data_IF_111582025615
#
_entry.id   IF_111582025615
#
_cell.length_a   1.000
_cell.length_b   1.000
_cell.length_c   1.000
_cell.angle_alpha   90.00
_cell.angle_beta   90.00
_cell.angle_gamma   90.00
#
_symmetry.space_group_name_H-M   'P 1'
#
loop_
_entity.id
_entity.type
_entity.pdbx_description
1 polymer ?
#
# COMPACT_ATOMS: atom_id res chain seq x y z
N UNK A 1 30.10 -18.19 -13.73
CA UNK A 1 28.59 -17.76 -13.62
C UNK A 1 27.37 -18.73 -12.62
N UNK A 2 27.59 -18.11 -11.49
CA UNK A 2 26.28 -18.61 -10.65
C UNK A 2 24.92 -18.56 -10.92
N UNK A 3 24.33 -19.55 -11.46
CA UNK A 3 22.96 -19.45 -11.34
C UNK A 3 21.95 -18.62 -10.43
N UNK A 4 21.24 -17.69 -10.35
CA UNK A 4 20.71 -17.04 -9.66
C UNK A 4 19.00 -18.47 -8.97
N UNK A 5 19.27 -19.29 -7.66
CA UNK A 5 19.02 -19.86 -7.22
C UNK A 5 17.42 -20.24 -7.00
N UNK A 6 17.04 -18.74 -7.51
CA UNK A 6 15.43 -19.23 -7.10
C UNK A 6 14.24 -19.25 -8.85
N UNK A 7 13.86 -19.96 -8.90
CA UNK A 7 12.89 -19.92 -9.85
C UNK A 7 12.15 -18.58 -9.83
N UNK A 8 12.22 -17.52 -11.14
CA UNK A 8 11.45 -16.33 -10.63
C UNK A 8 9.73 -17.21 -10.84
N UNK A 9 9.23 -16.37 -10.21
CA UNK A 9 8.09 -16.52 -9.39
C UNK A 9 7.10 -15.02 -9.37
N UNK A 10 6.06 -15.13 -9.61
CA UNK A 10 5.23 -13.93 -9.10
C UNK A 10 4.77 -14.02 -7.65
N UNK A 11 5.25 -13.17 -7.24
CA UNK A 11 5.15 -13.19 -5.70
C UNK A 11 3.71 -13.25 -5.33
N UNK A 12 3.25 -13.70 -4.05
CA UNK A 12 2.00 -13.45 -3.74
C UNK A 12 1.89 -12.25 -2.91
N UNK A 13 1.05 -11.66 -3.59
CA UNK A 13 0.29 -10.54 -2.78
C UNK A 13 0.49 -10.03 -1.37
N UNK A 14 -0.16 -10.54 -0.80
CA UNK A 14 -0.51 -10.97 0.68
C UNK A 14 0.94 -11.11 1.09
N UNK A 15 2.03 -12.06 0.73
CA UNK A 15 3.39 -11.92 1.27
C UNK A 15 4.42 -10.31 1.25
N UNK A 16 3.62 -10.30 0.04
CA UNK A 16 4.52 -8.52 -0.47
C UNK A 16 4.32 -7.77 0.38
N UNK A 17 2.69 -7.46 0.48
CA UNK A 17 2.49 -6.27 1.45
C UNK A 17 2.98 -6.79 3.26
N UNK A 18 3.10 -7.59 3.37
CA UNK A 18 3.31 -8.40 4.79
C UNK A 18 5.53 -7.76 4.77
N UNK A 19 6.10 -8.46 3.88
CA UNK A 19 7.31 -7.88 3.57
C UNK A 19 7.93 -6.15 3.10
N UNK A 20 6.90 -5.26 2.73
CA UNK A 20 6.84 -4.07 2.12
C UNK A 20 6.84 -3.14 3.76
N UNK A 21 5.86 -3.65 5.17
CA UNK A 21 6.25 -3.06 5.92
C UNK A 21 7.08 -3.74 6.59
N UNK A 22 7.70 -5.11 6.77
CA UNK A 22 8.53 -5.56 8.00
C UNK A 22 9.92 -5.87 7.53
N UNK A 23 10.04 -5.95 6.36
CA UNK A 23 11.01 -6.29 5.59
C UNK A 23 11.88 -5.86 4.63
N UNK A 24 12.15 -4.19 4.07
CA UNK A 24 12.44 -4.02 2.99
C UNK A 24 13.62 -4.40 2.29
N UNK A 25 14.31 -5.14 2.52
CA UNK A 25 15.75 -5.55 1.77
C UNK A 25 14.57 -7.21 1.22
N UNK A 26 13.98 -8.04 1.73
CA UNK A 26 13.24 -9.14 1.56
C UNK A 26 11.76 -8.89 0.17
N UNK A 27 11.43 -7.19 0.50
CA UNK A 27 10.34 -6.96 -0.28
C UNK A 27 10.97 -6.67 -1.43
N UNK A 28 12.89 -6.01 -1.55
CA UNK A 28 12.98 -5.05 -2.93
C UNK A 28 13.51 -6.87 -3.79
N UNK A 29 14.31 -7.90 -3.05
CA UNK A 29 14.45 -9.76 -3.55
C UNK A 29 13.28 -9.90 -4.16
N UNK A 30 12.25 -9.58 -3.55
CA UNK A 30 10.95 -10.56 -3.92
C UNK A 30 10.20 -9.46 -5.05
N UNK A 31 10.14 -8.16 -5.28
CA UNK A 31 9.99 -6.97 -6.28
C UNK A 31 10.28 -7.48 -7.77
N UNK A 32 11.87 -7.64 -7.53
CA UNK A 32 12.98 -8.01 -8.48
C UNK A 32 12.48 -9.07 -9.02
N UNK A 33 12.46 -10.28 -8.71
CA UNK A 33 11.81 -11.46 -8.89
C UNK A 33 10.27 -11.86 -9.70
N UNK A 34 9.37 -10.74 -8.46
CA UNK A 34 8.15 -10.88 -9.55
C UNK A 34 8.42 -9.62 -10.66
N UNK A 35 9.08 -8.88 -11.07
CA UNK A 35 9.49 -8.07 -12.51
C UNK A 35 9.98 -9.24 -13.52
N UNK A 36 11.13 -9.78 -13.12
CA UNK A 36 11.65 -11.01 -14.03
C UNK A 36 10.54 -11.45 -14.07
N UNK A 37 9.60 -12.33 -13.43
CA UNK A 37 8.43 -13.07 -13.53
C UNK A 37 7.48 -12.43 -14.91
N UNK A 38 7.38 -11.25 -14.69
CA UNK A 38 6.65 -10.95 -15.55
C UNK A 38 7.08 -10.53 -16.75
N UNK A 39 8.35 -10.00 -17.10
CA UNK A 39 8.96 -9.86 -18.18
C UNK A 39 8.90 -11.22 -18.81
N UNK A 40 9.18 -12.33 -18.35
CA UNK A 40 8.96 -13.34 -19.04
C UNK A 40 8.20 -14.48 -19.23
N UNK A 41 7.13 -13.82 -19.46
CA UNK A 41 5.77 -13.61 -19.69
C UNK A 41 5.81 -13.79 -21.59
N UNK A 42 6.23 -12.53 -21.48
CA UNK A 42 6.57 -12.09 -23.03
C UNK A 42 7.36 -13.19 -23.72
N UNK A 43 6.86 -14.09 -24.57
CA UNK A 43 7.79 -14.81 -25.46
C UNK A 43 8.64 -14.48 -26.15
N UNK A 44 9.31 -13.23 -26.63
CA UNK A 44 10.33 -12.46 -27.22
C UNK A 44 11.38 -12.70 -25.85
N UNK A 45 11.27 -12.10 -24.60
CA UNK A 45 11.67 -11.91 -23.78
C UNK A 45 12.24 -13.03 -22.97
N UNK A 46 11.03 -14.12 -23.22
CA UNK A 46 11.41 -15.34 -22.71
C UNK A 46 12.63 -16.06 -24.00
N UNK A 47 12.54 -16.03 -24.80
CA UNK A 47 13.66 -16.85 -26.16
C UNK A 47 14.67 -16.41 -25.77
N UNK A 48 14.85 -14.83 -25.44
CA UNK A 48 16.25 -13.94 -25.33
C UNK A 48 16.91 -14.42 -24.12
N UNK A 49 16.07 -14.80 -22.92
CA UNK A 49 16.21 -15.52 -21.84
C UNK A 49 16.81 -16.95 -21.82
N UNK A 50 16.11 -17.59 -22.53
CA UNK A 50 16.71 -19.37 -22.80
C UNK A 50 17.98 -19.38 -23.80
N UNK A 51 18.14 -18.37 -24.25
CA UNK A 51 19.49 -17.84 -25.35
C UNK A 51 20.57 -17.11 -24.70
N UNK A 52 20.19 -16.51 -22.87
CA UNK A 52 21.07 -16.03 -22.65
C UNK A 52 21.74 -14.91 -22.60
N UNK A 53 20.57 -14.01 -23.72
CA UNK A 53 20.63 -12.58 -24.32
C UNK A 53 19.86 -11.55 -23.19
N UNK A 54 19.14 -12.28 -22.67
CA UNK A 54 18.32 -11.65 -21.42
C UNK A 54 18.80 -12.05 -20.40
N UNK A 55 18.33 -11.46 -18.88
CA UNK A 55 18.79 -10.38 -18.63
C UNK A 55 20.49 -9.55 -18.96
N UNK A 56 20.21 -7.98 -19.07
CA UNK A 56 21.30 -7.30 -19.80
C UNK A 56 22.21 -7.24 -18.40
N UNK A 57 23.26 -6.91 -18.45
CA UNK A 57 24.13 -6.65 -17.69
C UNK A 57 24.08 -5.39 -16.53
N UNK A 58 23.95 -5.68 -15.46
CA UNK A 58 23.23 -4.16 -14.62
C UNK A 58 21.79 -4.53 -14.36
N UNK A 59 21.16 -5.42 -15.18
CA UNK A 59 19.45 -5.29 -14.99
C UNK A 59 19.09 -5.09 -13.50
N UNK A 60 19.51 -6.24 -12.85
CA UNK A 60 18.82 -6.36 -11.39
C UNK A 60 19.22 -5.28 -10.43
N UNK A 61 20.21 -4.26 -10.31
CA UNK A 61 21.06 -3.42 -9.81
C UNK A 61 19.98 -2.45 -10.45
N UNK A 62 19.60 -2.04 -11.17
CA UNK A 62 18.30 -1.14 -12.04
C UNK A 62 17.02 -1.39 -11.69
N UNK A 63 16.97 -2.90 -11.74
CA UNK A 63 15.37 -3.61 -11.14
C UNK A 63 15.03 -3.25 -9.60
N UNK A 64 16.55 -3.12 -9.09
CA UNK A 64 16.37 -2.79 -7.23
C UNK A 64 16.33 -1.70 -7.12
N UNK A 65 17.30 -0.64 -7.59
CA UNK A 65 16.99 0.70 -7.56
C UNK A 65 15.45 0.99 -7.89
N UNK A 66 15.16 1.08 -8.81
CA UNK A 66 13.47 1.21 -9.25
C UNK A 66 12.43 0.50 -8.37
N UNK A 67 12.87 -0.44 -7.85
CA UNK A 67 11.36 -1.00 -7.03
C UNK A 67 11.92 0.01 -5.63
N UNK A 68 13.05 0.05 -5.02
CA UNK A 68 13.56 1.02 -4.00
C UNK A 68 12.70 2.31 -4.04
N UNK A 69 12.57 2.94 -5.09
CA UNK A 69 12.06 4.16 -5.44
C UNK A 69 10.76 4.15 -5.37
N UNK A 70 9.46 3.34 -6.09
CA UNK A 70 8.58 3.18 -5.98
C UNK A 70 7.96 2.57 -4.94
N UNK A 71 8.80 1.72 -3.79
CA UNK A 71 8.48 1.42 -2.40
C UNK A 71 8.37 2.67 -1.43
N UNK A 72 9.45 3.76 -1.58
CA UNK A 72 9.51 4.88 -1.03
C UNK A 72 8.22 5.75 -1.34
N UNK A 73 7.66 5.82 -3.30
CA UNK A 73 7.04 6.84 -3.35
C UNK A 73 5.37 6.34 -2.42
N UNK A 74 5.39 4.93 -2.62
CA UNK A 74 3.82 4.37 -1.90
C UNK A 74 4.11 4.69 -0.65
N UNK A 75 5.47 5.01 0.57
CA UNK A 75 5.49 4.54 1.25
C UNK A 75 4.72 6.27 2.25
N UNK A 76 5.68 6.86 1.08
CA UNK A 76 5.34 8.47 1.11
C UNK A 76 3.90 8.89 1.13
N UNK A 77 2.98 8.49 0.01
CA UNK A 77 1.55 8.66 -0.02
C UNK A 77 0.55 8.13 0.95
N UNK A 78 0.90 6.47 1.44
CA UNK A 78 0.42 6.70 2.70
C UNK A 78 0.87 7.47 3.56
N UNK A 79 1.76 7.72 4.22
CA UNK A 79 2.03 9.09 4.86
C UNK A 79 1.87 9.90 4.84
N UNK A 80 1.45 10.92 3.20
CA UNK A 80 1.43 12.02 3.47
C UNK A 80 -0.50 12.17 3.54
N UNK A 81 -1.33 10.98 3.21
CA UNK A 81 -2.19 10.66 3.28
C UNK A 81 -2.97 10.92 4.95
N UNK A 82 -1.73 9.56 5.56
CA UNK A 82 -2.44 9.80 6.71
C UNK A 82 -2.77 11.30 8.16
N UNK A 83 -0.70 12.01 7.48
CA UNK A 83 -0.85 13.21 7.84
C UNK A 83 -2.01 14.46 7.50
N UNK A 84 -2.20 14.47 6.36
CA UNK A 84 -3.09 14.78 5.64
C UNK A 84 -4.68 14.94 6.23
N UNK A 85 -5.14 13.65 6.24
CA UNK A 85 -6.19 13.00 7.13
C UNK A 85 -6.64 13.66 8.97
N UNK A 86 -5.23 13.06 9.02
CA UNK A 86 -5.56 13.82 10.91
C UNK A 86 -5.85 14.90 11.04
N UNK A 87 -4.88 15.67 10.14
CA UNK A 87 -5.40 17.27 10.48
C UNK A 87 -6.58 17.94 9.72
N UNK A 88 -7.34 17.64 8.93
CA UNK A 88 -8.87 17.43 8.15
C UNK A 88 -9.63 17.35 9.74
N UNK A 89 -9.54 16.02 10.31
CA UNK A 89 -10.05 15.39 11.27
C UNK A 89 -9.79 16.13 12.26
N UNK A 90 -8.74 16.83 12.84
CA UNK A 90 -8.05 17.45 14.44
C UNK A 90 -9.25 19.07 14.24
N UNK A 91 -8.80 19.84 12.65
CA UNK A 91 -10.10 20.77 12.49
C UNK A 91 -11.63 20.51 12.66
N UNK A 92 -12.15 19.40 12.35
CA UNK A 92 -13.37 18.66 12.92
C UNK A 92 -13.77 18.63 14.68
N UNK A 93 -12.80 17.86 15.24
CA UNK A 93 -12.78 18.07 16.52
C UNK A 93 -12.84 19.46 16.76
N UNK A 94 -11.98 20.33 16.33
CA UNK A 94 -12.10 21.96 17.08
C UNK A 94 -13.23 22.62 16.79
N UNK A 95 -13.43 22.44 15.51
CA UNK A 95 -14.93 22.45 15.34
C UNK A 95 -16.24 22.39 16.51
N UNK A 96 -15.99 20.91 16.31
CA UNK A 96 -17.42 20.40 17.74
C UNK A 96 -16.72 20.58 19.05
N UNK A 97 -15.96 21.07 19.25
CA UNK A 97 -15.51 21.27 20.68
C UNK A 97 -15.91 22.98 20.34
N UNK A 98 -15.75 23.85 19.32
CA UNK A 98 -16.17 25.43 19.46
C UNK A 98 -17.80 25.07 19.63
N UNK A 99 -18.59 24.46 18.71
CA UNK A 99 -19.88 24.45 19.20
C UNK A 99 -19.85 23.46 20.33
N UNK A 100 -19.15 23.11 21.41
CA UNK A 100 -19.77 22.86 22.68
C UNK A 100 -20.49 21.07 22.28
N UNK A 101 -20.20 20.70 21.69
CA UNK A 101 -20.71 19.48 20.86
C UNK A 101 -19.40 18.15 21.87
N UNK A 102 -18.11 18.74 21.94
CA UNK A 102 -17.29 17.85 22.28
C UNK A 102 -17.06 18.60 23.22
N UNK A 103 -16.43 17.77 24.82
CA UNK A 103 -15.84 18.72 25.87
C UNK A 103 -15.25 17.44 26.73
N UNK A 104 -14.19 17.82 27.48
CA UNK A 104 -13.48 17.13 28.58
C UNK A 104 -14.26 16.29 30.03
N UNK A 105 -15.48 16.76 29.80
CA UNK A 105 -16.12 15.87 30.82
C UNK A 105 -17.34 14.68 30.04
N UNK A 106 -16.99 14.64 28.11
CA UNK A 106 -17.74 13.42 27.95
C UNK A 106 -16.88 12.21 28.26
N UNK A 107 -18.19 11.57 28.93
CA UNK A 107 -17.40 9.83 28.76
C UNK A 107 -16.93 9.19 27.11
N UNK A 108 -15.92 8.67 27.25
CA UNK A 108 -15.45 7.75 26.75
C UNK A 108 -16.53 6.72 26.01
N UNK A 109 -17.38 7.03 25.36
CA UNK A 109 -18.39 6.24 24.19
C UNK A 109 -17.57 5.37 23.55
N UNK A 110 -17.46 3.70 23.37
CA UNK A 110 -17.16 2.84 22.56
C UNK A 110 -17.69 3.13 21.14
N UNK A 111 -19.16 3.34 20.66
CA UNK A 111 -19.72 3.34 19.87
C UNK A 111 -18.94 4.91 19.38
N UNK A 112 -18.91 5.66 19.66
CA UNK A 112 -18.18 6.66 18.68
C UNK A 112 -17.10 6.80 18.87
N UNK A 113 -16.31 6.23 19.44
CA UNK A 113 -14.64 5.84 19.45
C UNK A 113 -14.84 5.00 18.23
N UNK A 114 -15.58 3.64 17.98
CA UNK A 114 -15.52 3.19 17.20
C UNK A 114 -16.04 3.65 15.52
N UNK A 115 -16.76 4.58 15.77
CA UNK A 115 -17.66 5.19 14.71
C UNK A 115 -16.29 6.11 13.93
N UNK A 116 -15.77 6.68 15.04
CA UNK A 116 -14.80 7.96 14.71
C UNK A 116 -13.80 7.35 14.08
N UNK A 117 -12.73 5.99 14.84
CA UNK A 117 -11.65 5.43 13.92
C UNK A 117 -12.25 4.84 12.97
N UNK A 118 -13.16 4.29 12.52
CA UNK A 118 -13.54 3.50 11.22
C UNK A 118 -13.83 4.43 10.42
N UNK A 119 -14.15 5.92 10.50
CA UNK A 119 -14.41 6.91 9.88
C UNK A 119 -12.87 7.53 9.35
N UNK A 120 -11.95 7.98 10.19
CA UNK A 120 -10.54 7.96 9.68
C UNK A 120 -10.47 7.18 9.19
N UNK A 121 -10.00 5.78 9.15
CA UNK A 121 -9.10 4.65 8.50
C UNK A 121 -9.99 4.74 6.90
N UNK A 122 -11.18 4.86 6.65
CA UNK A 122 -11.88 4.79 5.46
C UNK A 122 -11.49 6.13 4.64
N UNK A 123 -11.47 6.82 5.12
CA UNK A 123 -10.94 8.68 4.93
C UNK A 123 -9.96 8.59 4.50
N UNK A 124 -8.92 8.45 5.62
CA UNK A 124 -7.28 7.79 5.21
C UNK A 124 -7.25 7.16 4.08
N UNK A 125 -7.84 5.90 3.65
CA UNK A 125 -7.50 5.27 2.41
C UNK A 125 -8.25 5.73 1.24
N UNK A 126 -9.04 6.17 1.38
CA UNK A 126 -9.44 6.91 0.03
C UNK A 126 -8.73 8.03 0.00
N UNK A 127 -7.91 8.88 0.68
CA UNK A 127 -7.49 9.94 0.32
C UNK A 127 -5.96 9.41 -0.06
N UNK A 128 -5.42 8.50 0.40
CA UNK A 128 -4.35 8.03 -0.57
C UNK A 128 -4.77 7.92 -1.40
N UNK A 129 -5.82 6.86 -2.06
CA UNK A 129 -6.13 6.66 -3.22
C UNK A 129 -6.58 7.30 -4.33
N UNK A 130 -7.04 8.70 -3.84
CA UNK A 130 -7.09 9.96 -4.62
C UNK A 130 -5.90 10.75 -4.99
N UNK A 131 -4.42 10.08 -4.09
CA UNK A 131 -3.25 10.56 -4.21
C UNK A 131 -2.94 10.36 -5.48
N UNK A 132 -3.15 9.42 -6.23
CA UNK A 132 -2.59 8.68 -7.54
C UNK A 132 -1.15 8.01 -7.13
N UNK A 133 -0.68 7.00 -7.96
CA UNK A 133 0.67 6.35 -8.12
C UNK A 133 1.27 6.06 -9.27
N UNK A 134 2.28 6.49 -9.31
CA UNK A 134 3.19 5.96 -10.63
C UNK A 134 2.82 4.25 -11.11
N UNK A 135 2.39 4.46 -12.42
CA UNK A 135 1.88 3.43 -12.89
C UNK A 135 3.17 3.07 -14.17
N UNK A 136 3.85 1.99 -14.04
CA UNK A 136 4.50 1.03 -15.12
C UNK A 136 3.71 0.52 -16.24
N UNK A 137 5.05 0.61 -17.28
CA UNK A 137 4.20 0.29 -18.71
C UNK A 137 4.00 -1.08 -18.63
N UNK A 138 4.12 -1.77 -17.56
CA UNK A 138 3.28 -3.39 -17.58
C UNK A 138 2.27 -3.53 -16.68
N UNK A 139 1.90 -2.61 -16.35
CA UNK A 139 0.99 -2.57 -15.01
C UNK A 139 0.82 -3.37 -13.92
N UNK A 140 2.01 -4.57 -14.02
CA UNK A 140 2.18 -5.47 -13.54
C UNK A 140 3.22 -5.45 -12.04
N UNK A 141 4.02 -4.61 -11.64
CA UNK A 141 4.98 -4.46 -11.13
C UNK A 141 4.42 -4.20 -9.60
N UNK A 142 5.06 -4.97 -8.88
CA UNK A 142 4.46 -5.00 -7.52
C UNK A 142 4.00 -4.61 -6.49
N UNK A 143 4.52 -2.71 -6.91
CA UNK A 143 4.08 -1.84 -6.03
C UNK A 143 1.97 -1.27 -6.22
N UNK A 144 2.12 -1.97 -7.58
CA UNK A 144 0.55 -1.23 -8.23
C UNK A 144 0.02 -2.52 -8.05
N UNK A 145 0.22 -3.59 -7.86
CA UNK A 145 -0.32 -4.76 -6.98
C UNK A 145 -1.08 -4.24 -5.66
N UNK A 146 0.11 -4.24 -4.84
CA UNK A 146 -0.02 -3.43 -3.29
C UNK A 146 -1.02 -2.06 -3.16
N UNK A 147 -1.24 -1.78 -4.01
CA UNK A 147 -1.48 -0.40 -4.35
C UNK A 147 -3.22 -0.74 -3.82
N UNK A 148 -4.17 -1.50 -4.84
CA UNK A 148 -5.10 -1.67 -4.52
C UNK A 148 -5.66 -2.71 -3.15
N UNK A 149 -4.89 -3.22 -3.22
CA UNK A 149 -4.99 -4.48 -1.85
C UNK A 149 -5.02 -3.31 -0.61
N UNK A 150 -4.13 -2.10 -0.41
CA UNK A 150 -4.26 -1.80 0.80
C UNK A 150 -4.80 -0.68 1.30
N UNK A 151 -5.66 0.00 0.00
CA UNK A 151 -6.99 0.43 -0.23
C UNK A 151 -8.03 -0.15 0.50
N UNK A 152 -8.34 -2.07 0.23
CA UNK A 152 -9.58 -2.39 0.59
C UNK A 152 -8.92 -3.54 2.11
N UNK A 153 -7.93 -3.36 2.59
CA UNK A 153 -7.87 -3.60 3.72
C UNK A 153 -7.57 -2.26 4.90
N UNK A 154 -7.51 -1.30 4.20
CA UNK A 154 -8.11 -0.22 5.03
C UNK A 154 -9.32 0.25 5.25
N UNK A 155 -10.12 0.78 4.00
CA UNK A 155 -11.46 0.83 3.86
C UNK A 155 -12.40 -0.19 4.15
N UNK A 156 -12.07 -0.67 4.01
CA UNK A 156 -13.14 -1.92 4.63
C UNK A 156 -13.35 -2.03 5.78
N UNK A 157 -12.07 -2.63 6.53
CA UNK A 157 -12.81 -2.13 8.36
C UNK A 157 -13.06 -1.16 8.75
N UNK A 158 -12.25 0.27 7.54
CA UNK A 158 -13.11 1.32 8.56
C UNK A 158 -14.16 1.60 8.04
N UNK A 159 -14.76 1.31 7.12
CA UNK A 159 -16.19 1.81 6.99
C UNK A 159 -17.04 0.58 7.75
N UNK A 160 -16.63 -0.81 8.33
CA UNK A 160 -17.07 -1.67 8.78
C UNK A 160 -17.27 -1.11 10.72
N UNK A 161 -16.00 -0.72 10.92
CA UNK A 161 -16.13 0.23 11.98
C UNK A 161 -16.91 1.06 12.66
N UNK A 162 -16.76 1.43 11.06
CA UNK A 162 -17.89 3.26 11.25
C UNK A 162 -19.44 2.90 11.41
N UNK A 163 -19.97 1.59 10.63
CA UNK A 163 -21.14 1.34 10.69
C UNK A 163 -21.52 0.38 11.74
N UNK A 164 -20.72 -0.34 12.29
CA UNK A 164 -20.68 -0.65 13.95
C UNK A 164 -20.81 0.20 15.16
N UNK A 165 -19.59 1.41 14.65
CA UNK A 165 -20.32 2.23 15.91
C UNK A 165 -21.02 3.46 15.46
N UNK A 166 -21.77 3.41 14.91
CA UNK A 166 -23.52 3.84 14.39
C UNK A 166 -24.30 3.25 14.83
N UNK A 167 -24.20 1.65 14.98
CA UNK A 167 -25.31 0.84 15.10
C UNK A 167 -25.17 0.37 17.32
N UNK A 168 -24.15 0.33 17.67
CA UNK A 168 -23.61 0.40 18.75
C UNK A 168 -24.92 0.70 19.64
N UNK A 169 -25.56 2.01 19.46
CA UNK A 169 -26.44 2.49 20.50
C UNK A 169 -27.79 2.64 19.84
N UNK A 170 -28.21 1.89 18.85
CA UNK A 170 -29.68 1.06 18.02
C UNK A 170 -29.93 -0.01 19.49
#
# INVERSE_FOLDING_TARGET
MSRPSSPFAKANTLKALLLFVTAEKKYLDLAVAHGMAVNLQAPDLRRAFDQGQFPKVGWENEARESAHKFAAELRRGIASAFIATFLVDGVGVAIAWMLGKVGAHMNADPGKILSASGGFLAAWATLWELGGYAKTYSGEALHEVLHPLFFRIAFLPGVALATAGQLWWQ
#
